data_IF_252007863641
#
_entry.id   IF_252007863641
#
_cell.length_a   1.000
_cell.length_b   1.000
_cell.length_c   1.000
_cell.angle_alpha   90.00
_cell.angle_beta   90.00
_cell.angle_gamma   90.00
#
_symmetry.space_group_name_H-M   'P 1'
#
loop_
_entity.id
_entity.type
_entity.pdbx_description
1 polymer ?
#
# COMPACT_ATOMS: atom_id res chain seq x y z
N UNK A 1 18.81 58.79 -13.64
CA UNK A 1 19.92 57.54 -12.77
C UNK A 1 18.93 56.61 -12.32
N UNK A 2 18.89 55.17 -13.03
CA UNK A 2 18.24 53.93 -13.26
C UNK A 2 18.15 53.31 -11.58
N UNK A 3 16.87 52.99 -10.81
CA UNK A 3 16.77 52.14 -9.82
C UNK A 3 17.06 50.41 -10.39
N UNK A 4 18.36 50.21 -9.85
CA UNK A 4 18.36 49.00 -10.00
C UNK A 4 17.32 48.14 -9.38
N UNK A 5 16.26 47.72 -9.82
CA UNK A 5 15.31 46.19 -9.06
C UNK A 5 16.17 44.68 -9.47
N UNK A 6 17.10 44.67 -8.25
CA UNK A 6 17.32 43.11 -8.35
C UNK A 6 16.41 42.13 -8.00
N UNK A 7 16.17 41.81 -9.50
CA UNK A 7 14.52 40.35 -9.12
C UNK A 7 15.38 39.26 -8.80
N UNK A 8 15.19 39.06 -7.26
CA UNK A 8 15.74 37.84 -7.08
C UNK A 8 14.69 36.55 -7.25
N UNK A 9 14.47 35.89 -8.33
CA UNK A 9 14.21 34.32 -9.10
C UNK A 9 14.38 33.39 -7.81
N UNK A 10 13.71 33.26 -6.68
CA UNK A 10 13.37 32.70 -5.78
C UNK A 10 13.04 31.04 -6.53
N UNK A 11 13.91 30.31 -6.93
CA UNK A 11 13.28 28.95 -8.05
C UNK A 11 12.73 27.95 -6.01
N UNK A 12 11.88 28.21 -6.17
CA UNK A 12 11.12 27.21 -5.03
C UNK A 12 11.62 25.94 -5.77
N UNK A 13 12.70 25.25 -6.17
CA UNK A 13 12.84 24.13 -5.86
C UNK A 13 11.72 23.32 -5.43
N UNK A 14 10.61 22.83 -5.75
CA UNK A 14 9.25 22.05 -5.80
C UNK A 14 10.37 20.62 -5.59
N UNK A 15 10.04 20.12 -4.71
CA UNK A 15 10.64 18.58 -4.31
C UNK A 15 9.57 17.77 -5.65
N UNK A 16 11.05 17.18 -6.59
CA UNK A 16 10.14 16.34 -7.34
C UNK A 16 10.28 15.27 -6.04
N UNK A 17 9.02 15.04 -5.69
CA UNK A 17 8.48 14.24 -4.94
C UNK A 17 8.33 12.97 -5.76
N UNK A 18 9.84 12.08 -5.25
CA UNK A 18 10.04 10.65 -5.51
C UNK A 18 9.09 10.07 -5.21
N UNK A 19 7.91 9.77 -5.99
CA UNK A 19 6.56 8.87 -5.54
C UNK A 19 7.41 7.52 -4.64
N UNK A 20 6.45 7.28 -3.83
CA UNK A 20 6.80 6.10 -3.01
C UNK A 20 5.58 5.95 -2.30
N UNK A 21 5.56 4.55 -1.94
CA UNK A 21 4.69 4.14 -0.94
C UNK A 21 4.91 2.99 -0.71
N UNK A 22 4.02 1.85 0.22
CA UNK A 22 3.87 0.57 0.90
C UNK A 22 3.17 0.68 2.11
N UNK A 23 3.39 -0.86 2.22
CA UNK A 23 2.02 -1.33 3.35
C UNK A 23 3.10 -0.81 4.84
N UNK A 24 2.60 0.67 5.70
CA UNK A 24 2.94 0.57 6.70
C UNK A 24 2.55 -0.54 7.96
N UNK A 25 0.90 -1.06 7.53
CA UNK A 25 0.71 -1.80 8.41
C UNK A 25 -0.67 -2.77 8.49
N UNK A 26 -0.48 -3.76 8.88
CA UNK A 26 -2.01 -4.59 9.01
C UNK A 26 -2.67 -4.78 10.29
N UNK A 27 -3.83 -4.89 9.88
CA UNK A 27 -4.88 -4.98 10.84
C UNK A 27 -6.03 -6.02 10.95
N UNK A 28 -6.24 -6.85 11.70
CA UNK A 28 -7.38 -7.16 11.62
C UNK A 28 -8.86 -6.54 11.99
N UNK A 29 -9.71 -7.11 10.71
CA UNK A 29 -11.20 -6.68 10.92
C UNK A 29 -12.08 -7.15 11.76
N UNK A 30 -12.68 -6.88 12.62
CA UNK A 30 -14.33 -7.57 12.86
C UNK A 30 -15.44 -7.48 12.19
N UNK A 31 -16.27 -8.25 11.92
CA UNK A 31 -17.32 -8.28 10.90
C UNK A 31 -18.24 -7.32 10.90
N UNK A 32 -17.90 -6.44 11.96
CA UNK A 32 -18.17 -4.81 11.97
C UNK A 32 -17.85 -4.03 11.73
N UNK A 33 -16.59 -4.37 11.06
CA UNK A 33 -15.71 -3.31 10.48
C UNK A 33 -14.62 -2.53 11.45
N UNK A 34 -14.53 -2.57 13.10
CA UNK A 34 -13.48 -2.54 13.84
C UNK A 34 -12.25 -3.16 13.80
N UNK A 35 -11.39 -2.22 13.40
CA UNK A 35 -9.95 -3.10 13.42
C UNK A 35 -9.72 -3.48 15.14
N UNK A 36 -9.22 -4.92 14.87
CA UNK A 36 -9.05 -5.34 15.67
C UNK A 36 -7.67 -6.01 16.33
N UNK A 37 -6.91 -6.18 17.23
CA UNK A 37 -5.66 -6.90 17.74
C UNK A 37 -4.50 -6.16 17.49
N UNK A 38 -3.21 -6.62 18.14
CA UNK A 38 -2.05 -6.03 17.29
C UNK A 38 -1.95 -5.77 16.48
N UNK A 39 -1.33 -4.77 15.40
CA UNK A 39 -1.04 -4.85 14.57
C UNK A 39 0.28 -5.65 14.21
N UNK A 40 0.14 -5.98 12.54
CA UNK A 40 1.52 -6.79 11.72
C UNK A 40 2.09 -5.54 10.71
N UNK A 41 2.89 -6.12 10.58
CA UNK A 41 4.16 -5.25 9.86
C UNK A 41 4.87 -6.18 8.48
N UNK A 42 5.47 -5.81 7.54
CA UNK A 42 5.77 -5.93 6.25
C UNK A 42 7.31 -6.49 6.70
N UNK A 43 7.95 -7.38 6.10
CA UNK A 43 9.38 -8.24 6.12
C UNK A 43 9.87 -6.89 6.45
N UNK A 44 11.01 -7.03 7.13
CA UNK A 44 12.08 -6.10 7.92
C UNK A 44 11.97 -4.27 7.80
N UNK A 45 10.52 -4.46 8.54
CA UNK A 45 9.87 -3.12 8.60
C UNK A 45 10.70 -2.54 9.72
N UNK A 46 10.97 -1.01 8.93
CA UNK A 46 11.56 0.36 9.85
C UNK A 46 10.60 1.13 10.19
N UNK A 47 10.17 1.30 11.58
CA UNK A 47 9.25 2.59 11.70
C UNK A 47 9.40 3.55 11.69
N UNK A 48 8.74 4.18 11.47
CA UNK A 48 9.05 5.74 11.45
C UNK A 48 9.36 6.96 12.43
N UNK A 49 9.57 5.87 13.68
CA UNK A 49 9.54 6.28 14.89
C UNK A 49 10.98 6.02 15.54
N UNK A 50 11.80 5.60 14.29
CA UNK A 50 13.49 4.89 14.42
C UNK A 50 13.87 6.32 13.93
N UNK A 51 15.20 6.25 14.62
CA UNK A 51 16.09 7.80 13.93
C UNK A 51 16.29 7.36 12.94
N UNK A 52 16.55 6.49 12.28
CA UNK A 52 17.62 5.85 11.23
C UNK A 52 16.25 5.36 10.38
N UNK A 53 15.00 5.52 10.14
CA UNK A 53 14.04 5.10 9.60
C UNK A 53 14.44 6.56 8.43
N UNK A 54 14.04 6.31 6.69
CA UNK A 54 14.52 6.76 5.68
C UNK A 54 13.46 5.86 4.39
N UNK A 55 12.59 6.81 3.92
CA UNK A 55 11.70 6.19 2.73
C UNK A 55 12.87 5.08 1.74
N UNK A 56 13.76 4.87 1.56
CA UNK A 56 14.58 4.33 0.85
C UNK A 56 15.12 2.94 1.79
N UNK A 57 14.14 3.47 2.90
CA UNK A 57 15.06 1.68 3.28
C UNK A 57 13.41 0.30 3.51
N UNK A 58 12.27 1.64 2.93
CA UNK A 58 11.39 0.81 3.47
C UNK A 58 10.79 0.53 1.47
N UNK A 59 10.99 1.48 0.52
CA UNK A 59 10.61 1.68 -0.71
C UNK A 59 11.38 0.79 -1.68
N UNK A 60 10.12 -0.14 -2.48
CA UNK A 60 11.03 -0.88 -3.19
C UNK A 60 10.12 -0.45 -4.46
N UNK A 61 11.00 0.34 -5.53
CA UNK A 61 10.70 1.01 -6.81
C UNK A 61 10.92 0.13 -8.45
N UNK A 62 10.16 -0.12 -9.11
CA UNK A 62 10.40 -1.06 -10.05
C UNK A 62 10.04 -0.13 -11.20
N UNK A 63 10.38 0.16 -12.48
CA UNK A 63 11.79 -0.24 -12.66
C UNK A 63 12.71 0.76 -11.70
N UNK A 64 13.92 0.30 -11.04
CA UNK A 64 14.72 0.47 -10.02
C UNK A 64 15.09 1.85 -10.59
N UNK A 65 15.34 2.90 -9.48
CA UNK A 65 15.76 4.25 -10.24
C UNK A 65 17.49 4.27 -10.65
N UNK A 66 17.12 4.90 -12.17
CA UNK A 66 18.83 4.75 -12.67
C UNK A 66 18.28 4.14 -13.73
N UNK A 67 17.40 2.79 -13.74
CA UNK A 67 17.51 1.89 -14.97
C UNK A 67 16.66 3.09 -16.31
N UNK A 68 17.94 2.26 -17.13
CA UNK A 68 17.15 3.12 -18.44
C UNK A 68 15.85 3.05 -18.87
N UNK A 69 15.03 4.00 -19.07
CA UNK A 69 13.46 4.02 -19.38
C UNK A 69 13.25 2.90 -20.52
N UNK A 70 13.55 2.31 -21.34
CA UNK A 70 13.20 1.57 -22.69
C UNK A 70 13.71 0.51 -22.07
N UNK A 71 14.58 0.04 -20.83
CA UNK A 71 14.50 -1.44 -20.64
C UNK A 71 13.19 -1.92 -20.02
N UNK A 72 12.33 -1.11 -19.11
CA UNK A 72 11.24 -1.25 -18.21
C UNK A 72 11.76 -2.30 -17.21
N UNK A 73 10.27 -2.70 -16.73
CA UNK A 73 10.22 -3.89 -15.71
C UNK A 73 11.28 -5.18 -16.79
N UNK A 74 12.02 -5.69 -16.08
CA UNK A 74 13.19 -7.01 -16.23
C UNK A 74 12.44 -8.58 -16.06
N UNK A 75 12.63 -9.63 -16.86
CA UNK A 75 12.22 -10.55 -15.66
C UNK A 75 13.44 -11.25 -15.31
N UNK A 76 14.29 -10.38 -14.61
CA UNK A 76 14.81 -10.73 -13.30
C UNK A 76 14.41 -9.48 -12.09
N UNK A 77 13.93 -8.81 -12.33
CA UNK A 77 12.93 -7.92 -11.07
C UNK A 77 12.52 -8.28 -10.16
N UNK A 78 12.64 -8.88 -9.10
CA UNK A 78 12.32 -9.27 -8.05
C UNK A 78 10.96 -8.49 -7.50
N UNK A 79 9.82 -9.37 -7.16
CA UNK A 79 8.58 -8.82 -6.46
C UNK A 79 8.66 -8.18 -4.85
N UNK A 80 9.68 -8.44 -4.14
CA UNK A 80 10.08 -8.56 -2.87
C UNK A 80 11.44 -7.61 -3.05
N UNK A 81 11.36 -6.61 -2.40
CA UNK A 81 12.99 -6.07 -1.57
C UNK A 81 13.55 -6.84 -1.11
N UNK A 82 15.01 -6.77 -1.76
CA UNK A 82 16.28 -7.66 -1.11
C UNK A 82 16.35 -7.73 0.59
N UNK A 83 15.63 -6.78 1.52
CA UNK A 83 15.04 -7.15 3.33
C UNK A 83 13.61 -7.72 3.21
N UNK A 84 13.16 -8.07 2.06
CA UNK A 84 11.41 -8.83 2.25
C UNK A 84 12.00 -9.93 1.57
N UNK A 85 12.77 -10.51 1.34
CA UNK A 85 13.08 -11.81 0.08
C UNK A 85 12.70 -12.64 1.29
N UNK A 86 13.18 -12.62 2.66
CA UNK A 86 13.60 -14.00 3.38
C UNK A 86 12.18 -13.62 5.05
N UNK A 87 11.41 -14.57 4.96
CA UNK A 87 9.95 -14.55 5.85
C UNK A 87 10.49 -14.57 7.78
N UNK A 88 11.50 -13.49 7.56
CA UNK A 88 12.03 -12.74 8.83
C UNK A 88 11.01 -11.96 9.48
N UNK A 89 11.00 -12.74 10.84
CA UNK A 89 9.82 -12.05 11.85
C UNK A 89 10.69 -11.25 13.10
N UNK A 90 10.55 -9.97 13.67
CA UNK A 90 11.02 -8.76 14.31
C UNK A 90 10.14 -8.78 15.67
N UNK A 91 10.73 -9.82 16.73
CA UNK A 91 9.43 -9.80 17.94
C UNK A 91 8.88 -8.76 18.03
N UNK A 92 9.51 -7.33 18.11
CA UNK A 92 8.85 -5.42 18.02
C UNK A 92 8.05 -5.78 17.01
N UNK A 93 8.17 -5.93 15.52
CA UNK A 93 7.19 -5.56 14.86
C UNK A 93 7.05 -6.58 14.14
N UNK A 94 6.25 -7.62 14.62
CA UNK A 94 5.78 -9.16 14.09
C UNK A 94 4.70 -9.13 13.13
N UNK A 95 4.72 -10.05 12.30
CA UNK A 95 3.61 -10.80 11.24
C UNK A 95 2.11 -10.59 12.03
N UNK A 96 1.37 -10.23 11.45
CA UNK A 96 -0.04 -10.44 11.36
C UNK A 96 -0.59 -11.38 11.92
N UNK A 97 -1.47 -11.64 13.40
CA UNK A 97 -1.96 -12.62 13.72
C UNK A 97 -2.93 -12.54 13.33
N UNK A 98 -4.17 -13.57 12.66
CA UNK A 98 -5.22 -13.91 12.00
C UNK A 98 -5.73 -15.16 12.58
N UNK A 99 -6.87 -15.41 12.04
CA UNK A 99 -8.02 -16.62 11.99
C UNK A 99 -8.42 -16.75 10.52
N UNK A 100 -8.50 -18.23 9.56
CA UNK A 100 -9.24 -18.36 8.97
C UNK A 100 -10.54 -17.98 8.60
N UNK A 101 -10.46 -16.97 7.30
CA UNK A 101 -11.26 -16.34 6.57
C UNK A 101 -11.84 -14.68 7.29
N UNK A 102 -10.68 -14.41 8.27
CA UNK A 102 -10.48 -12.88 8.29
C UNK A 102 -10.65 -12.15 7.58
N UNK A 103 -11.12 -10.79 7.65
CA UNK A 103 -10.84 -9.62 7.16
C UNK A 103 -9.82 -8.84 7.83
N UNK A 104 -8.80 -8.38 6.72
CA UNK A 104 -7.89 -7.91 7.41
C UNK A 104 -7.14 -6.52 6.52
N UNK A 105 -6.95 -5.32 7.04
CA UNK A 105 -6.37 -3.99 6.45
C UNK A 105 -5.26 -3.70 6.55
N UNK A 106 -4.64 -3.49 4.97
CA UNK A 106 -3.04 -3.46 4.42
C UNK A 106 -3.26 -1.69 4.44
N UNK A 107 -2.75 -0.70 5.46
CA UNK A 107 -2.83 0.55 5.90
C UNK A 107 -1.29 0.96 4.61
N UNK A 108 -1.44 1.89 4.03
CA UNK A 108 -0.45 2.73 3.26
C UNK A 108 -0.31 4.39 3.12
N UNK A 109 0.42 4.95 3.25
CA UNK A 109 0.63 6.66 2.98
C UNK A 109 -0.13 7.07 1.69
N UNK A 110 -0.53 7.60 1.53
CA UNK A 110 -0.41 8.30 0.24
C UNK A 110 1.14 9.41 -0.27
N UNK A 111 1.27 9.66 0.66
CA UNK A 111 2.46 10.63 0.38
C UNK A 111 2.05 11.75 -1.05
N UNK A 112 1.19 12.21 -0.95
CA UNK A 112 0.59 13.37 -1.97
C UNK A 112 0.15 12.60 -3.15
N UNK A 113 0.27 11.48 -3.88
CA UNK A 113 0.11 11.07 -4.69
C UNK A 113 -1.99 10.23 -5.13
N UNK A 114 -2.81 11.30 -3.64
CA UNK A 114 -4.05 11.07 -3.50
C UNK A 114 -4.24 12.87 -3.70
N UNK A 115 -4.20 13.77 -2.60
CA UNK A 115 -4.66 14.45 -2.29
C UNK A 115 -4.20 15.96 -2.64
N UNK A 116 -2.70 15.44 -3.63
CA UNK A 116 -1.91 16.42 -4.57
C UNK A 116 -1.66 16.33 -5.88
N UNK A 117 -2.46 15.88 -6.35
CA UNK A 117 -2.31 15.18 -7.88
C UNK A 117 -1.84 15.96 -8.77
N UNK A 118 -1.89 17.29 -8.56
CA UNK A 118 -0.90 18.26 -9.50
C UNK A 118 0.24 18.10 -9.56
N UNK A 119 1.29 17.31 -8.68
CA UNK A 119 2.49 16.96 -8.01
C UNK A 119 3.06 16.31 -9.28
N UNK A 120 2.29 15.22 -9.73
CA UNK A 120 2.27 14.49 -10.82
C UNK A 120 1.14 14.18 -12.03
N UNK A 121 1.11 15.51 -12.81
CA UNK A 121 -0.29 15.52 -13.54
C UNK A 121 -0.17 14.62 -15.15
N UNK A 122 1.17 14.14 -15.20
CA UNK A 122 1.50 12.95 -15.61
C UNK A 122 0.95 11.88 -15.76
N UNK A 123 0.40 11.11 -14.38
CA UNK A 123 0.41 10.00 -13.68
C UNK A 123 -1.47 10.30 -14.08
N UNK A 124 -1.89 8.41 -13.75
CA UNK A 124 -3.16 8.34 -13.57
C UNK A 124 -3.06 8.80 -11.91
N UNK A 125 -4.90 9.33 -11.91
CA UNK A 125 -4.87 9.52 -10.37
C UNK A 125 -4.73 8.35 -9.52
N UNK A 126 -4.42 8.47 -8.09
CA UNK A 126 -3.90 7.47 -7.16
C UNK A 126 -3.17 6.14 -8.04
N UNK A 127 -3.31 5.73 -9.15
CA UNK A 127 -2.91 3.97 -9.88
C UNK A 127 -3.86 2.82 -8.60
N UNK A 128 -3.43 2.16 -9.38
CA UNK A 128 -4.20 0.38 -8.68
C UNK A 128 -3.75 -0.22 -8.19
N UNK A 129 -3.75 -0.86 -6.94
CA UNK A 129 -3.23 -2.22 -6.03
C UNK A 129 -3.72 -3.43 -6.42
N UNK A 130 -2.97 -4.48 -6.66
CA UNK A 130 -3.38 -5.74 -6.90
C UNK A 130 -2.64 -6.55 -5.49
N UNK A 131 -3.19 -7.31 -4.69
CA UNK A 131 -3.19 -8.29 -3.51
C UNK A 131 -2.87 -9.33 -3.72
N UNK A 132 -1.66 -10.07 -4.37
CA UNK A 132 -1.54 -11.60 -4.71
C UNK A 132 -1.40 -12.36 -3.05
N UNK A 133 -1.90 -13.57 -3.05
CA UNK A 133 -1.28 -14.41 -1.85
C UNK A 133 -0.79 -15.95 -2.09
N UNK A 134 0.13 -16.37 -1.37
CA UNK A 134 -0.04 -17.61 -1.51
C UNK A 134 0.80 -18.65 -0.04
N UNK A 135 0.90 -19.90 -0.17
CA UNK A 135 1.42 -20.33 1.24
C UNK A 135 2.42 -21.50 1.07
N UNK A 136 3.65 -21.06 -0.45
CA UNK A 136 4.75 -21.45 -1.22
C UNK A 136 5.36 -20.51 -1.72
N UNK A 137 5.69 -19.16 -0.88
CA UNK A 137 6.40 -18.69 -1.38
C UNK A 137 7.84 -18.65 -2.04
N UNK A 138 8.37 -17.97 -2.89
CA UNK A 138 10.09 -17.77 -2.73
C UNK A 138 10.92 -16.74 -2.68
N UNK A 139 11.78 -17.05 -2.02
CA UNK A 139 12.88 -15.56 -2.09
C UNK A 139 12.98 -15.01 -3.25
N UNK A 140 12.88 -15.83 -4.51
CA UNK A 140 13.44 -15.32 -5.82
C UNK A 140 12.14 -15.20 -6.58
N UNK A 141 10.67 -14.77 -5.95
CA UNK A 141 9.60 -14.17 -6.77
C UNK A 141 10.29 -13.25 -7.51
N UNK A 142 9.62 -13.41 -8.92
CA UNK A 142 9.63 -11.80 -9.99
C UNK A 142 8.40 -11.88 -9.78
N UNK A 143 8.53 -10.60 -10.47
CA UNK A 143 7.47 -9.48 -10.65
C UNK A 143 6.53 -9.81 -11.80
N UNK A 144 7.08 -10.48 -12.65
CA UNK A 144 6.65 -10.83 -14.34
C UNK A 144 6.41 -12.17 -14.38
N UNK A 145 6.31 -12.87 -13.40
CA UNK A 145 5.71 -14.13 -13.34
C UNK A 145 4.50 -14.02 -12.14
N UNK A 146 4.11 -13.57 -11.40
CA UNK A 146 3.07 -13.19 -10.48
C UNK A 146 1.89 -12.32 -11.27
N UNK A 147 2.88 -10.54 -11.24
CA UNK A 147 1.64 -9.61 -11.25
C UNK A 147 0.98 -9.93 -12.91
N UNK A 148 -0.03 -9.66 -12.68
CA UNK A 148 -0.99 -9.70 -13.96
C UNK A 148 -0.97 -10.89 -14.68
N UNK A 149 0.10 -12.44 -13.96
CA UNK A 149 -0.33 -13.45 -14.14
C UNK A 149 -0.84 -14.18 -13.26
N UNK A 150 -0.88 -14.11 -12.48
CA UNK A 150 -1.84 -15.07 -10.53
C UNK A 150 -3.09 -14.58 -11.00
N UNK A 151 -3.97 -15.38 -11.12
CA UNK A 151 -5.82 -14.67 -11.24
C UNK A 151 -6.20 -15.41 -9.86
N UNK A 152 -7.76 -14.50 -9.71
CA UNK A 152 -8.53 -14.96 -8.53
C UNK A 152 -8.78 -16.68 -8.63
N UNK A 153 -8.68 -17.20 -9.77
CA UNK A 153 -9.31 -18.73 -9.94
C UNK A 153 -7.66 -20.31 -9.16
N UNK A 154 -6.58 -19.27 -9.19
CA UNK A 154 -5.34 -19.75 -8.92
C UNK A 154 -4.99 -20.68 -9.78
N UNK A 155 -5.21 -20.37 -10.88
CA UNK A 155 -4.79 -21.05 -11.95
C UNK A 155 -3.81 -20.56 -12.78
N UNK A 156 -3.28 -19.16 -12.87
CA UNK A 156 -2.43 -18.72 -13.57
C UNK A 156 -1.05 -19.04 -13.09
N UNK A 157 0.30 -18.73 -13.89
CA UNK A 157 1.22 -18.61 -13.65
C UNK A 157 1.43 -20.56 -13.26
N UNK A 158 2.58 -20.61 -12.35
CA UNK A 158 2.68 -21.54 -11.51
C UNK A 158 1.62 -21.96 -10.84
N UNK A 159 0.77 -21.57 -10.08
CA UNK A 159 -0.17 -22.07 -9.78
C UNK A 159 -0.36 -21.84 -7.85
N UNK A 160 0.77 -21.37 -7.59
CA UNK A 160 1.37 -21.40 -6.36
C UNK A 160 0.32 -20.11 -5.26
N UNK A 161 0.05 -19.53 -6.38
CA UNK A 161 -0.97 -18.79 -5.27
C UNK A 161 -1.58 -17.65 -6.43
N UNK A 162 -2.46 -16.68 -6.12
CA UNK A 162 -4.01 -16.19 -6.57
C UNK A 162 -3.61 -14.77 -6.32
N UNK A 163 -4.66 -13.85 -7.32
CA UNK A 163 -4.80 -12.54 -6.91
C UNK A 163 -5.99 -12.65 -5.62
N UNK A 164 -5.94 -11.97 -4.92
CA UNK A 164 -6.94 -11.83 -3.95
C UNK A 164 -8.04 -10.39 -3.99
N UNK A 165 -7.23 -9.40 -4.41
CA UNK A 165 -8.11 -8.43 -4.69
C UNK A 165 -7.33 -7.19 -5.33
N UNK A 166 -8.20 -6.74 -6.17
CA UNK A 166 -8.42 -5.29 -7.21
C UNK A 166 -8.64 -3.85 -6.20
N UNK A 167 -7.99 -3.34 -6.39
CA UNK A 167 -8.22 -2.34 -5.42
C UNK A 167 -7.68 -0.78 -6.05
N UNK A 168 -8.82 0.25 -5.77
CA UNK A 168 -8.15 1.72 -5.77
C UNK A 168 -6.86 2.02 -4.87
N UNK A 169 -5.74 2.62 -5.30
CA UNK A 169 -4.44 3.01 -4.12
C UNK A 169 -5.57 4.42 -3.57
N UNK A 170 -6.54 5.07 -4.02
CA UNK A 170 -7.18 6.28 -3.13
C UNK A 170 -8.47 5.38 -3.09
N UNK A 171 -8.32 5.01 -1.29
CA UNK A 171 -9.68 4.89 -0.71
C UNK A 171 -10.86 5.27 -0.65
N UNK A 172 -10.73 6.54 -1.87
CA UNK A 172 -11.78 7.49 -1.47
C UNK A 172 -12.43 8.46 -0.08
N UNK A 173 -11.20 7.82 1.38
CA UNK A 173 -11.23 8.59 2.15
C UNK A 173 -10.26 9.12 3.02
N UNK A 174 -9.37 8.40 2.85
CA UNK A 174 -8.03 8.67 2.91
C UNK A 174 -7.41 10.21 2.76
N UNK A 175 -6.25 10.74 3.31
CA UNK A 175 -5.83 12.46 3.22
C UNK A 175 -4.38 12.28 3.82
N UNK A 176 -3.50 13.06 3.16
CA UNK A 176 -2.84 13.53 3.97
C UNK A 176 -2.70 14.96 4.42
N UNK A 177 -2.66 15.12 5.22
CA UNK A 177 -2.65 16.77 5.54
C UNK A 177 -2.12 17.79 4.55
N UNK A 178 -2.53 18.74 4.11
CA UNK A 178 -2.10 20.09 3.13
C UNK A 178 -2.68 20.66 3.12
N UNK A 179 -2.63 21.65 1.99
CA UNK A 179 -3.55 22.93 1.73
C UNK A 179 -4.00 22.67 0.62
N UNK A 180 -4.12 21.98 0.06
CA UNK A 180 -4.78 20.99 -1.31
C UNK A 180 -6.56 20.68 -0.97
N UNK A 181 -7.16 21.19 -2.42
CA UNK A 181 -8.55 21.17 -2.54
C UNK A 181 -9.46 19.69 -1.55
N UNK A 182 -8.72 18.67 -2.01
CA UNK A 182 -8.48 17.08 -2.10
C UNK A 182 -8.15 16.98 -0.71
N UNK A 183 -7.49 17.60 0.21
CA UNK A 183 -7.00 16.99 1.34
C UNK A 183 -8.46 17.76 2.24
N UNK A 184 -8.27 19.07 2.06
CA UNK A 184 -9.11 19.76 2.74
C UNK A 184 -11.09 19.01 2.70
N UNK A 185 -11.17 19.00 1.61
CA UNK A 185 -13.13 18.66 1.62
C UNK A 185 -12.59 16.59 1.84
N UNK A 186 -11.44 16.06 2.09
CA UNK A 186 -11.56 14.96 2.73
C UNK A 186 -11.70 15.31 3.89
N UNK A 187 -10.76 16.18 4.73
CA UNK A 187 -10.53 16.20 6.37
C UNK A 187 -11.93 17.11 7.03
N UNK A 188 -12.56 17.52 5.89
CA UNK A 188 -14.09 17.87 6.22
C UNK A 188 -14.84 16.96 6.48
N UNK A 189 -15.40 16.13 5.37
CA UNK A 189 -15.99 15.01 4.95
C UNK A 189 -15.59 13.44 6.05
N UNK A 190 -14.30 13.47 6.67
CA UNK A 190 -13.56 12.17 7.14
C UNK A 190 -12.69 12.51 8.33
N UNK A 191 -13.60 13.47 9.05
CA UNK A 191 -12.66 13.96 10.45
C UNK A 191 -12.49 12.46 11.22
N UNK A 192 -11.40 12.88 11.75
CA UNK A 192 -10.76 11.93 12.74
C UNK A 192 -10.15 12.50 13.61
N UNK A 193 -9.85 12.38 14.83
CA UNK A 193 -8.44 12.78 16.05
C UNK A 193 -7.23 12.67 15.85
N UNK A 194 -6.41 12.51 15.76
CA UNK A 194 -5.37 12.33 15.76
C UNK A 194 -4.54 11.26 16.51
N UNK A 195 -3.95 10.38 16.09
CA UNK A 195 -3.61 8.95 16.85
C UNK A 195 -2.13 8.68 15.91
N UNK A 196 -1.27 7.68 17.17
CA UNK A 196 -0.17 7.42 16.49
C UNK A 196 -0.55 6.11 15.94
N UNK A 197 0.32 6.00 14.86
CA UNK A 197 1.60 5.85 14.21
C UNK A 197 0.52 6.90 12.67
N UNK A 198 0.06 7.31 12.58
CA UNK A 198 -0.94 8.31 11.23
C UNK A 198 -0.75 9.24 11.61
N UNK A 199 -0.60 9.76 13.13
CA UNK A 199 -0.94 11.62 13.61
C UNK A 199 -2.13 11.76 12.78
N UNK A 200 -2.03 13.14 11.94
CA UNK A 200 -3.09 14.07 11.68
C UNK A 200 -3.96 13.28 10.52
N UNK A 201 -3.08 12.40 10.13
CA UNK A 201 -3.38 12.20 8.92
C UNK A 201 -4.28 10.67 8.61
N UNK A 202 -5.35 10.72 7.38
CA UNK A 202 -6.21 9.24 7.83
C UNK A 202 -5.02 8.58 6.74
N UNK A 203 -4.54 7.34 6.69
CA UNK A 203 -3.49 6.68 5.92
C UNK A 203 -4.68 5.83 5.08
N UNK A 204 -4.45 5.49 3.77
CA UNK A 204 -5.36 4.70 2.57
C UNK A 204 -5.21 3.51 3.17
N UNK A 205 -6.29 2.73 2.92
CA UNK A 205 -6.64 0.91 2.99
C UNK A 205 -7.21 0.29 1.57
N UNK A 206 -6.53 -0.86 1.89
CA UNK A 206 -6.87 -1.84 1.21
C UNK A 206 -7.56 -3.20 1.83
N UNK A 207 -8.57 -3.58 1.83
CA UNK A 207 -9.18 -4.96 2.87
C UNK A 207 -9.58 -5.97 2.38
N UNK A 208 -8.56 -6.85 2.28
CA UNK A 208 -9.26 -8.06 1.63
C UNK A 208 -9.36 -9.34 2.62
N UNK A 209 -10.03 -10.56 2.38
CA UNK A 209 -10.54 -11.82 3.24
C UNK A 209 -9.08 -12.87 3.21
N UNK A 210 -9.03 -13.41 4.38
CA UNK A 210 -7.35 -14.22 4.55
C UNK A 210 -8.52 -16.13 3.76
N UNK A 211 -7.49 -16.23 3.01
CA UNK A 211 -8.41 -17.66 2.82
C UNK A 211 -8.50 -18.64 4.22
N UNK A 212 -9.49 -19.75 3.91
CA UNK A 212 -9.99 -20.47 4.70
C UNK A 212 -8.83 -21.73 5.36
N UNK A 213 -7.63 -21.08 5.74
CA UNK A 213 -6.59 -22.25 5.81
C UNK A 213 -5.56 -21.68 7.03
N UNK A 214 -5.20 -22.44 7.64
CA UNK A 214 -3.84 -22.20 8.93
C UNK A 214 -2.51 -22.26 8.24
N UNK A 215 -1.78 -21.34 8.56
CA UNK A 215 -0.40 -21.69 8.86
C UNK A 215 -0.22 -19.88 8.03
N UNK A 216 1.12 -19.53 8.22
CA UNK A 216 1.97 -18.64 7.34
C UNK A 216 1.33 -18.52 5.98
N UNK A 217 1.01 -17.84 5.50
CA UNK A 217 0.67 -16.81 4.42
C UNK A 217 1.08 -15.84 3.93
N UNK A 218 1.62 -15.51 3.12
CA UNK A 218 2.49 -14.45 2.42
C UNK A 218 1.51 -13.67 1.21
N UNK A 219 1.54 -12.55 1.98
CA UNK A 219 1.00 -11.53 0.58
C UNK A 219 1.97 -10.22 0.17
N UNK A 220 2.14 -10.49 -1.53
CA UNK A 220 2.20 -9.35 -2.15
C UNK A 220 1.22 -8.31 -2.42
N UNK A 221 1.23 -7.06 -2.10
CA UNK A 221 0.92 -5.92 -2.02
C UNK A 221 1.80 -5.22 -3.42
N UNK A 222 1.08 -4.67 -4.26
CA UNK A 222 1.47 -4.30 -5.87
C UNK A 222 0.96 -3.07 -6.30
N UNK A 223 1.57 -1.65 -6.22
CA UNK A 223 0.77 -0.49 -6.90
C UNK A 223 1.54 -0.27 -7.47
N UNK A 224 0.80 -0.33 -8.96
CA UNK A 224 0.96 0.23 -10.46
C UNK A 224 0.86 1.03 -10.08
N UNK A 225 1.44 2.20 -10.84
CA UNK A 225 0.68 4.19 -10.89
C UNK A 225 1.38 4.22 -12.67
N UNK A 226 0.45 4.36 -13.55
CA UNK A 226 0.63 4.38 -15.13
C UNK A 226 0.82 5.73 -15.15
N UNK A 227 1.46 6.56 -16.53
CA UNK A 227 0.87 7.47 -17.27
C UNK A 227 -0.39 7.52 -17.55
N UNK A 228 -0.54 8.64 -18.20
CA UNK A 228 -1.71 8.96 -18.74
C UNK A 228 -1.43 8.69 -20.23
N UNK A 229 -2.89 7.75 -20.88
CA UNK A 229 -2.81 7.70 -22.42
C UNK A 229 -2.35 9.10 -23.08
N UNK A 230 -1.87 8.90 -24.23
CA UNK A 230 -1.47 9.93 -25.19
C UNK A 230 -1.12 11.31 -24.57
N UNK A 231 -0.29 10.55 -23.23
CA UNK A 231 1.39 11.60 -22.93
C UNK A 231 2.46 11.04 -23.52
N UNK A 232 3.17 10.79 -22.10
CA UNK A 232 4.79 10.73 -22.33
C UNK A 232 4.27 8.78 -22.04
N UNK A 233 5.11 8.26 -23.66
CA UNK A 233 4.82 6.57 -23.22
C UNK A 233 5.82 5.95 -22.19
N UNK A 234 5.82 5.75 -21.45
CA UNK A 234 6.82 5.05 -20.19
C UNK A 234 6.18 4.12 -19.55
N UNK A 235 6.71 2.78 -19.26
CA UNK A 235 6.82 1.71 -18.05
C UNK A 235 5.73 2.16 -17.04
N UNK A 236 4.95 1.59 -16.65
CA UNK A 236 4.66 2.07 -15.16
C UNK A 236 5.13 2.13 -13.92
N UNK A 237 5.03 3.09 -13.31
CA UNK A 237 5.99 2.77 -11.91
C UNK A 237 5.16 1.96 -11.11
N UNK A 238 6.04 1.35 -10.32
CA UNK A 238 5.37 -0.41 -9.57
C UNK A 238 6.30 -0.02 -8.28
N UNK A 239 5.05 0.12 -7.10
CA UNK A 239 5.98 -0.12 -6.04
C UNK A 239 5.32 -1.10 -5.27
N UNK A 240 6.22 -2.31 -4.56
CA UNK A 240 5.69 -3.21 -4.14
C UNK A 240 5.85 -3.54 -2.11
N UNK A 241 5.31 -4.91 -1.74
CA UNK A 241 5.65 -4.89 -0.18
C UNK A 241 4.86 -5.95 -0.45
N UNK A 242 6.40 -7.13 0.62
CA UNK A 242 5.90 -8.55 0.79
C UNK A 242 6.01 -8.54 2.39
N UNK A 243 4.81 -9.01 2.97
CA UNK A 243 4.57 -9.81 4.21
C UNK A 243 4.12 -11.00 4.46
N UNK A 244 3.93 -10.96 5.88
CA UNK A 244 3.73 -12.98 6.23
C UNK A 244 2.42 -12.19 6.76
N UNK A 245 1.25 -13.47 7.24
CA UNK A 245 0.36 -13.42 8.15
C UNK A 245 0.58 -14.47 8.58
N UNK A 246 0.40 -14.87 10.22
CA UNK A 246 0.52 -16.15 10.81
C UNK A 246 -1.18 -16.24 11.06
N UNK A 247 -1.85 -17.60 10.09
CA UNK A 247 -3.37 -17.97 10.68
C UNK A 247 -3.69 -18.77 11.24
N UNK A 248 -3.88 -18.47 12.62
CA UNK A 248 -3.78 -19.69 13.37
C UNK A 248 -5.24 -19.78 13.53
N UNK A 249 -5.33 -21.55 13.95
CA UNK A 249 -6.18 -22.23 14.53
C UNK A 249 -7.71 -20.91 15.06
N UNK A 250 -8.84 -21.13 14.53
CA UNK A 250 -10.28 -20.92 15.52
C UNK A 250 -10.94 -20.43 14.07
N UNK A 251 -12.09 -19.43 13.79
CA UNK A 251 -12.93 -19.23 12.93
C UNK A 251 -13.43 -17.84 13.07
N UNK A 252 -13.08 -16.94 12.66
CA UNK A 252 -14.58 -15.34 12.23
C UNK A 252 -15.92 -16.06 11.48
N UNK A 253 -16.54 -16.41 12.02
CA UNK A 253 -17.65 -16.98 11.71
C UNK A 253 -18.62 -16.22 11.10
N UNK A 254 -19.32 -15.62 10.08
CA UNK A 254 -20.32 -14.54 10.23
C UNK A 254 -20.48 -13.93 8.89
N UNK A 255 -21.44 -12.85 8.56
CA UNK A 255 -21.57 -12.35 7.23
C UNK A 255 -21.34 -10.72 7.67
N UNK A 256 -20.32 -10.32 6.95
CA UNK A 256 -19.83 -8.67 7.61
C UNK A 256 -21.19 -8.03 7.77
N UNK A 257 -21.14 -6.94 8.51
CA UNK A 257 -21.95 -6.08 9.15
C UNK A 257 -21.73 -5.03 9.34
N UNK A 258 -21.30 -4.33 8.42
CA UNK A 258 -20.35 -2.74 8.99
C UNK A 258 -21.33 -1.91 9.42
N UNK A 259 -20.64 -1.35 10.46
CA UNK A 259 -21.00 -0.14 11.07
C UNK A 259 -20.66 1.24 11.02
N UNK A 260 -21.75 1.73 10.61
CA UNK A 260 -21.04 3.65 10.33
C UNK A 260 -21.08 4.42 11.16
N UNK A 261 -20.17 5.09 10.95
CA UNK A 261 -19.98 6.40 12.28
C UNK A 261 -18.64 6.14 13.38
N UNK A 262 -18.14 4.38 12.63
CA UNK A 262 -16.74 4.42 13.44
C UNK A 262 -15.61 5.33 13.77
N UNK A 263 -14.94 5.34 14.74
CA UNK A 263 -13.44 5.68 14.62
C UNK A 263 -12.52 5.48 13.56
N UNK A 264 -12.40 6.54 12.58
CA UNK A 264 -11.59 6.09 11.26
C UNK A 264 -10.09 5.90 11.47
N UNK A 265 -9.78 6.38 12.47
CA UNK A 265 -8.24 5.25 13.20
C UNK A 265 -8.34 3.74 13.21
N UNK A 266 -9.24 3.30 13.37
CA UNK A 266 -9.85 1.80 13.82
C UNK A 266 -11.01 1.37 13.00
N UNK A 267 -11.51 2.25 11.70
CA UNK A 267 -12.28 1.06 10.94
C UNK A 267 -11.49 0.67 9.81
N UNK A 268 -12.71 -0.76 9.32
CA UNK A 268 -12.56 -0.81 7.44
C UNK A 268 -13.37 0.56 6.67
N UNK A 269 -13.00 0.29 5.44
CA UNK A 269 -13.64 0.48 4.43
C UNK A 269 -14.76 -0.16 3.82
N UNK A 270 -16.18 0.34 4.45
CA UNK A 270 -17.45 -0.29 3.84
C UNK A 270 -17.56 -1.16 2.67
N UNK A 271 -17.00 -0.36 1.76
CA UNK A 271 -16.85 -0.86 0.27
C UNK A 271 -16.68 -2.05 -0.06
N UNK A 272 -15.38 -2.30 0.60
CA UNK A 272 -14.29 -3.36 0.49
C UNK A 272 -14.47 -4.45 1.36
N UNK A 273 -14.88 -4.07 2.66
CA UNK A 273 -15.21 -5.15 3.45
C UNK A 273 -16.96 -5.63 2.93
N UNK A 274 -17.50 -5.50 2.17
CA UNK A 274 -18.88 -5.67 1.53
C UNK A 274 -18.60 -6.03 0.17
N UNK A 275 -17.70 -5.68 -0.71
CA UNK A 275 -17.45 -6.52 -1.61
C UNK A 275 -16.78 -8.08 -1.43
N UNK A 276 -17.71 -8.59 -1.41
CA UNK A 276 -17.00 -10.15 -0.68
C UNK A 276 -17.20 -11.26 -2.13
#
# INVERSE_FOLDING_TARGET
MAFNVLLTILLLALPLSSAHSWVERLRRLDLNGTMVSDPGYIRGFVSRLDPTFNDLRMQHHLPPNGRVAEQGILPTDRICRDSQRAMQSNEMLPRLQARPGDIIALQHQENGHVTLPETSPHKEHGGTIFIYGTRVPSEDDILLSIHRVWNAEGTGGDRRGSLLAVRSFDDGQCYQINNGQISIDRQDAFRKDPADPQGADLWCQSDIRLPNKCGVYTLYWVWEWPFKPGGIERPADIYTSCMDVEILPGIQQGKVSYVDGQDLNWAGVKEQMLAG
#
